data_IF_118829593753
#
_entry.id   IF_118829593753
#
_cell.length_a   1.000
_cell.length_b   1.000
_cell.length_c   1.000
_cell.angle_alpha   90.00
_cell.angle_beta   90.00
_cell.angle_gamma   90.00
#
_symmetry.space_group_name_H-M   'P 1'
#
loop_
_entity.id
_entity.type
_entity.pdbx_description
1 polymer ?
#
# COMPACT_ATOMS: atom_id res chain seq x y z
N UNK A 1 6.34 44.65 -12.02
CA UNK A 1 6.14 42.93 -11.74
C UNK A 1 7.48 42.56 -12.13
N UNK A 2 7.76 41.41 -10.97
CA UNK A 2 8.44 40.85 -10.45
C UNK A 2 8.57 39.41 -11.59
N UNK A 3 9.67 39.37 -12.49
CA UNK A 3 9.57 38.31 -13.16
C UNK A 3 9.98 37.07 -12.35
N UNK A 4 10.28 36.83 -11.58
CA UNK A 4 10.28 35.62 -10.46
C UNK A 4 9.46 34.90 -9.17
N UNK A 5 8.21 35.41 -9.91
CA UNK A 5 6.80 34.99 -9.01
C UNK A 5 6.96 33.54 -9.77
N UNK A 6 7.23 32.55 -9.02
CA UNK A 6 6.95 31.13 -9.34
C UNK A 6 5.72 30.90 -9.29
N UNK A 7 5.52 30.54 -10.64
CA UNK A 7 4.17 29.58 -10.37
C UNK A 7 4.03 28.88 -10.03
N UNK A 8 2.88 28.43 -9.00
CA UNK A 8 2.96 26.84 -8.29
C UNK A 8 2.96 25.72 -9.48
N UNK A 9 3.49 25.25 -9.57
CA UNK A 9 3.32 24.09 -10.81
C UNK A 9 2.25 23.47 -10.78
N UNK A 10 1.08 23.90 -11.08
CA UNK A 10 -0.08 23.40 -11.34
C UNK A 10 0.32 21.86 -12.13
N UNK A 11 0.18 20.92 -11.37
CA UNK A 11 0.21 19.52 -11.91
C UNK A 11 -0.94 18.63 -11.98
N UNK A 12 -1.30 18.73 -13.69
CA UNK A 12 -2.25 18.41 -13.95
C UNK A 12 -2.13 17.28 -13.81
N UNK A 13 -3.52 16.78 -13.21
CA UNK A 13 -3.24 15.31 -12.17
C UNK A 13 -4.69 14.33 -13.76
N UNK A 14 -4.89 15.03 -14.41
CA UNK A 14 -5.65 14.19 -15.84
C UNK A 14 -4.65 13.93 -16.52
N UNK A 15 -2.97 14.12 -16.42
CA UNK A 15 -1.86 13.80 -17.53
C UNK A 15 -1.77 12.34 -17.17
N UNK A 16 -1.98 11.30 -18.24
CA UNK A 16 -1.67 9.59 -18.21
C UNK A 16 -0.21 9.81 -17.76
N UNK A 17 0.66 10.44 -18.12
CA UNK A 17 2.20 10.76 -17.53
C UNK A 17 2.65 11.19 -16.04
N UNK A 18 1.34 11.89 -15.66
CA UNK A 18 1.60 12.10 -14.08
C UNK A 18 1.33 11.05 -13.45
N UNK A 19 2.43 10.02 -13.20
CA UNK A 19 2.15 9.20 -11.50
C UNK A 19 2.01 9.46 -10.49
N UNK A 20 0.87 9.39 -10.30
CA UNK A 20 0.50 9.60 -9.17
C UNK A 20 1.10 8.44 -7.79
N UNK A 21 2.35 9.03 -7.42
CA UNK A 21 3.04 8.06 -6.08
C UNK A 21 2.55 8.73 -4.86
N UNK A 22 2.40 7.82 -4.06
CA UNK A 22 1.94 7.92 -2.73
C UNK A 22 0.80 7.02 -2.63
N UNK A 23 1.10 5.45 -1.78
CA UNK A 23 -0.39 4.93 -1.88
C UNK A 23 -0.01 4.31 -0.05
N UNK A 24 -1.24 4.98 0.91
CA UNK A 24 -1.73 4.07 2.15
C UNK A 24 -2.25 2.64 1.73
N UNK A 25 -1.34 1.75 2.01
CA UNK A 25 -1.68 0.31 2.19
C UNK A 25 -2.16 -0.45 3.59
N UNK A 26 -3.12 -0.71 3.87
CA UNK A 26 -3.69 -1.47 4.30
C UNK A 26 -3.90 -2.96 4.58
N UNK A 27 -3.12 -3.73 5.70
CA UNK A 27 -3.64 -5.10 5.68
C UNK A 27 -4.31 -5.95 6.42
N UNK A 28 -5.35 -6.17 6.15
CA UNK A 28 -6.69 -6.82 7.78
C UNK A 28 -6.41 -8.67 7.64
N UNK A 29 -5.82 -8.65 8.63
CA UNK A 29 -5.73 -10.12 8.97
C UNK A 29 -6.72 -10.78 9.58
N UNK A 30 -7.78 -11.24 8.96
CA UNK A 30 -9.11 -12.44 9.50
C UNK A 30 -8.79 -13.71 10.03
N UNK A 31 -7.25 -14.15 9.89
CA UNK A 31 -6.93 -15.60 10.28
C UNK A 31 -7.54 -15.70 11.86
N UNK A 32 -8.84 -16.28 12.07
CA UNK A 32 -9.09 -16.39 13.56
C UNK A 32 -8.29 -17.06 14.00
N UNK A 33 -7.39 -18.28 13.41
CA UNK A 33 -6.60 -19.38 14.11
C UNK A 33 -5.04 -18.62 14.57
N UNK A 34 -5.49 -17.37 14.09
CA UNK A 34 -3.55 -16.76 14.92
C UNK A 34 -4.03 -15.66 16.03
N UNK A 35 -2.80 -15.82 16.75
CA UNK A 35 -2.81 -14.86 18.16
C UNK A 35 -3.12 -13.90 18.10
N UNK A 36 -2.98 -13.43 16.81
CA UNK A 36 -3.57 -11.80 16.52
C UNK A 36 -4.12 -11.66 15.58
N UNK A 37 -5.77 -12.79 15.81
CA UNK A 37 -6.86 -12.55 15.09
C UNK A 37 -7.92 -10.74 14.74
N UNK A 38 -7.79 -10.27 13.40
CA UNK A 38 -8.09 -9.01 13.45
C UNK A 38 -7.04 -8.03 13.72
N UNK A 39 -6.06 -8.33 13.62
CA UNK A 39 -5.01 -7.16 13.12
C UNK A 39 -5.35 -6.50 12.07
N UNK A 40 -5.09 -5.12 11.91
CA UNK A 40 -4.86 -4.16 10.86
C UNK A 40 -3.12 -3.80 10.81
N UNK A 41 -3.04 -3.54 9.73
CA UNK A 41 -1.09 -2.97 9.83
C UNK A 41 -1.14 -1.77 8.21
N UNK A 42 -0.76 -0.78 8.39
CA UNK A 42 -0.88 0.63 7.68
C UNK A 42 0.11 0.88 7.13
N UNK A 43 0.40 0.95 6.47
CA UNK A 43 1.83 2.04 5.94
C UNK A 43 1.44 2.85 4.68
N UNK A 44 2.29 4.07 4.89
CA UNK A 44 2.64 4.91 3.39
C UNK A 44 4.09 4.25 2.89
N UNK A 45 3.60 4.43 0.86
CA UNK A 45 4.49 3.28 0.41
C UNK A 45 4.73 4.98 -1.07
N UNK A 46 5.86 5.00 -0.93
CA UNK A 46 6.63 6.40 -2.21
C UNK A 46 6.23 5.90 -3.43
N UNK A 47 4.97 4.98 -3.62
CA UNK A 47 5.29 3.95 -5.12
C UNK A 47 4.34 4.23 -5.67
N UNK A 48 3.38 3.51 -6.88
CA UNK A 48 2.33 3.87 -7.36
C UNK A 48 1.56 2.50 -7.12
N UNK A 49 0.29 2.60 -7.70
CA UNK A 49 -0.10 1.36 -7.64
C UNK A 49 -0.23 -0.04 -8.15
N UNK A 50 0.47 0.04 -9.56
CA UNK A 50 0.92 -1.17 -10.33
C UNK A 50 1.78 -1.79 -9.21
N UNK A 51 2.90 -0.80 -8.74
CA UNK A 51 3.96 -1.44 -8.22
C UNK A 51 3.58 -1.99 -6.78
N UNK A 52 2.28 -1.43 -5.96
CA UNK A 52 1.79 -1.96 -4.74
C UNK A 52 1.05 -2.91 -4.72
N UNK A 53 0.18 -3.55 -6.26
CA UNK A 53 -0.57 -4.56 -6.78
C UNK A 53 0.46 -5.71 -6.99
N UNK A 54 1.37 -5.47 -7.59
CA UNK A 54 2.94 -6.34 -7.61
C UNK A 54 3.55 -6.64 -6.43
N UNK A 55 3.30 -5.87 -5.68
CA UNK A 55 4.02 -6.19 -4.49
C UNK A 55 3.26 -6.71 -3.55
N UNK A 56 1.97 -6.34 -3.36
CA UNK A 56 1.12 -7.58 -2.97
C UNK A 56 1.11 -9.38 -3.98
N UNK A 57 0.81 -9.35 -4.98
CA UNK A 57 1.16 -10.40 -5.61
C UNK A 57 2.65 -11.11 -5.49
N UNK A 58 3.75 -10.43 -4.77
CA UNK A 58 4.85 -10.90 -4.89
C UNK A 58 4.78 -11.55 -3.10
N UNK A 59 4.13 -11.10 -2.09
CA UNK A 59 3.74 -11.61 -0.87
C UNK A 59 3.23 -12.96 -1.19
N UNK A 60 1.71 -12.70 -1.69
CA UNK A 60 1.00 -13.84 -1.31
C UNK A 60 2.22 -14.95 -2.17
N UNK A 61 2.83 -14.76 -3.44
CA UNK A 61 3.69 -16.16 -4.14
C UNK A 61 4.30 -16.28 -3.28
N UNK A 62 5.02 -15.45 -2.26
CA UNK A 62 6.30 -16.61 -1.49
C UNK A 62 5.13 -16.98 0.04
N UNK A 63 4.25 -16.77 -0.32
CA UNK A 63 3.04 -17.64 1.40
C UNK A 63 3.51 -16.55 2.65
N UNK A 64 3.61 -15.46 2.31
CA UNK A 64 3.24 -14.68 3.05
C UNK A 64 2.05 -14.25 3.94
N UNK A 65 0.91 -14.60 3.04
CA UNK A 65 -0.28 -14.56 3.62
C UNK A 65 -1.01 -15.23 2.45
N UNK A 66 -2.32 -15.41 2.66
CA UNK A 66 -3.11 -15.81 1.53
C UNK A 66 -4.08 -14.90 1.28
N UNK A 67 -3.97 -14.01 -0.02
CA UNK A 67 -5.15 -13.24 -0.40
C UNK A 67 -6.59 -13.31 -0.48
N UNK A 68 -7.88 -12.82 0.26
CA UNK A 68 -8.89 -13.13 0.69
C UNK A 68 -9.68 -11.93 -0.47
N UNK A 69 -9.49 -10.80 -0.27
CA UNK A 69 -9.71 -9.44 -1.31
C UNK A 69 -8.75 -8.38 -1.03
N UNK A 70 -9.06 -8.17 -2.56
CA UNK A 70 -8.13 -6.45 -2.26
C UNK A 70 -9.10 -5.38 -2.76
N UNK A 71 -8.65 -3.89 -2.08
CA UNK A 71 -9.88 -2.80 -2.57
C UNK A 71 -8.55 -2.06 -2.98
N UNK A 72 -8.73 -1.32 -4.04
CA UNK A 72 -7.61 -0.43 -4.36
C UNK A 72 -8.27 0.88 -5.15
N UNK A 73 -7.58 2.12 -4.28
CA UNK A 73 -8.16 3.67 -4.78
C UNK A 73 -7.20 3.85 -5.62
N UNK A 74 -7.49 5.30 -5.99
CA UNK A 74 -5.95 6.25 -6.27
C UNK A 74 -5.00 6.67 -5.45
N UNK A 75 -4.79 6.21 -4.45
CA UNK A 75 -4.12 6.70 -3.43
C UNK A 75 -3.96 5.46 -2.49
N UNK A 76 -5.30 4.38 -2.12
CA UNK A 76 -4.67 3.12 -1.11
C UNK A 76 -4.63 1.98 -1.57
N UNK A 77 -4.31 1.18 -1.08
CA UNK A 77 -4.94 -0.16 -1.59
C UNK A 77 -4.97 -0.57 0.29
N UNK A 78 -6.24 -1.49 0.20
CA UNK A 78 -6.55 -2.52 1.39
C UNK A 78 -6.73 -4.01 1.20
N UNK A 79 -5.72 -4.11 1.54
CA UNK A 79 -5.74 -5.95 1.28
C UNK A 79 -6.70 -6.92 2.73
N UNK A 80 -7.00 -7.95 2.25
CA UNK A 80 -8.36 -8.37 3.36
C UNK A 80 -7.26 -9.72 2.73
N UNK A 81 -6.66 -10.35 4.44
CA UNK A 81 -5.87 -11.70 3.98
C UNK A 81 -5.92 -12.66 5.17
N UNK A 82 -6.00 -13.46 4.90
CA UNK A 82 -5.40 -14.85 6.19
C UNK A 82 -3.95 -15.12 6.15
N UNK A 83 -2.61 -14.56 7.22
CA UNK A 83 -1.70 -15.03 7.75
C UNK A 83 -1.60 -15.87 9.03
N UNK A 84 -0.94 -16.64 9.14
CA UNK A 84 -0.38 -16.98 10.79
C UNK A 84 1.11 -16.05 11.47
N UNK A 85 1.60 -15.63 10.09
CA UNK A 85 2.84 -14.46 10.63
C UNK A 85 1.88 -13.39 11.30
N UNK A 86 2.84 -12.80 12.00
CA UNK A 86 2.04 -11.59 13.01
C UNK A 86 2.21 -10.57 11.67
N UNK A 87 1.35 -9.64 10.98
CA UNK A 87 1.34 -8.35 10.49
C UNK A 87 2.50 -7.46 10.27
N UNK A 88 3.04 -7.82 11.58
CA UNK A 88 4.47 -6.37 11.63
C UNK A 88 5.25 -7.49 11.57
N UNK A 89 5.82 -8.64 11.22
CA UNK A 89 7.03 -9.35 11.04
C UNK A 89 7.32 -9.38 9.00
N UNK A 90 6.59 -8.66 8.47
CA UNK A 90 6.42 -8.50 6.78
C UNK A 90 7.67 -8.00 6.47
N UNK A 91 8.55 -8.87 6.04
CA UNK A 91 9.91 -8.34 4.92
C UNK A 91 10.29 -6.66 4.32
N UNK A 92 9.07 -5.78 4.07
CA UNK A 92 9.06 -4.63 3.35
C UNK A 92 9.58 -3.61 4.43
N UNK A 93 10.12 -3.68 5.72
CA UNK A 93 10.96 -2.80 7.05
C UNK A 93 9.91 -1.91 7.04
N UNK A 94 8.32 -2.82 7.54
CA UNK A 94 7.06 -2.37 7.89
C UNK A 94 7.27 -1.53 9.08
N UNK A 95 8.02 -1.64 10.12
CA UNK A 95 8.49 -0.80 11.24
C UNK A 95 9.88 -0.34 11.23
N UNK A 96 10.05 0.39 10.00
CA UNK A 96 11.00 1.23 10.78
C UNK A 96 10.28 2.76 10.74
N UNK A 97 9.78 3.07 12.33
CA UNK A 97 9.24 3.88 13.00
C UNK A 97 8.25 3.13 14.39
#
# INVERSE_FOLDING_TARGET
MDPNALNPLQVDISDPSVRVTGIDAIWHNIDATSADAFTTFRKWFQDDLDTMVARVNGHVQQGLYSQIAINASKHSIVVICASKLALKDFPDGAFEG
#
